data_IF_457952786387
#
_entry.id   IF_457952786387
#
_cell.length_a   1.000
_cell.length_b   1.000
_cell.length_c   1.000
_cell.angle_alpha   90.00
_cell.angle_beta   90.00
_cell.angle_gamma   90.00
#
_symmetry.space_group_name_H-M   'P 1'
#
loop_
_entity.id
_entity.type
_entity.pdbx_description
1 polymer ?
#
# COMPACT_ATOMS: atom_id res chain seq x y z
N UNK A 1 20.98 8.88 15.73
CA UNK A 1 19.78 9.64 14.73
C UNK A 1 19.47 10.48 15.59
N UNK A 2 19.19 12.39 15.00
CA UNK A 2 18.89 12.74 15.67
C UNK A 2 16.97 12.62 16.01
N UNK A 3 16.60 13.77 17.01
CA UNK A 3 15.10 13.65 17.10
C UNK A 3 13.80 13.96 15.91
N UNK A 4 14.61 14.46 14.64
CA UNK A 4 13.64 15.51 14.03
C UNK A 4 13.38 13.70 12.58
N UNK A 5 14.97 13.07 13.09
CA UNK A 5 14.76 11.48 11.89
C UNK A 5 14.01 10.98 12.21
N UNK A 6 13.53 11.01 13.59
CA UNK A 6 12.60 9.75 14.10
C UNK A 6 11.29 10.13 14.23
N UNK A 7 10.83 11.52 14.20
CA UNK A 7 9.42 12.02 13.63
C UNK A 7 8.94 12.02 12.49
N UNK A 8 10.11 11.36 11.63
CA UNK A 8 9.63 11.10 10.25
C UNK A 8 9.62 9.30 10.08
N UNK A 9 10.12 8.67 10.75
CA UNK A 9 9.86 6.93 10.45
C UNK A 9 9.29 6.75 10.96
N UNK A 10 8.28 5.64 10.16
CA UNK A 10 7.25 4.77 10.59
C UNK A 10 7.79 3.39 10.18
N UNK A 11 6.99 2.65 11.08
CA UNK A 11 7.78 0.98 11.45
C UNK A 11 7.04 0.14 10.10
N UNK A 12 7.49 -0.07 8.78
CA UNK A 12 6.35 -1.20 8.16
C UNK A 12 6.12 -2.27 9.03
N UNK A 13 5.26 -3.07 9.36
CA UNK A 13 5.29 -4.21 10.16
C UNK A 13 5.95 -5.77 9.20
N UNK A 14 5.71 -5.79 7.73
CA UNK A 14 6.71 -6.36 7.32
C UNK A 14 8.33 -6.17 7.53
N UNK A 15 8.74 -5.24 7.68
CA UNK A 15 10.31 -5.48 8.20
C UNK A 15 10.49 -6.12 9.20
N UNK A 16 9.83 -6.50 10.39
CA UNK A 16 9.40 -7.58 11.12
C UNK A 16 8.51 -8.71 11.68
N UNK A 17 8.57 -9.56 10.17
CA UNK A 17 7.30 -10.68 9.93
C UNK A 17 7.24 -11.26 11.26
N UNK A 18 8.51 -12.04 11.63
CA UNK A 18 8.38 -12.43 12.72
C UNK A 18 7.83 -11.93 14.29
N UNK A 19 6.87 -10.54 14.10
CA UNK A 19 6.35 -10.01 15.25
C UNK A 19 4.68 -9.54 15.05
N UNK A 20 4.24 -10.25 16.37
CA UNK A 20 2.80 -9.92 16.20
C UNK A 20 2.61 -8.08 16.11
N UNK A 21 1.50 -7.47 15.60
CA UNK A 21 1.32 -6.19 15.81
C UNK A 21 1.27 -5.34 17.33
N UNK A 22 1.48 -6.63 18.13
CA UNK A 22 0.96 -6.24 19.88
C UNK A 22 2.65 -6.19 20.07
N UNK A 23 3.43 -6.29 19.07
CA UNK A 23 4.97 -6.50 19.74
C UNK A 23 5.52 -5.13 18.67
N UNK A 24 4.85 -5.01 17.20
CA UNK A 24 5.59 -3.90 16.81
C UNK A 24 5.21 -2.61 17.42
N UNK A 25 3.67 -2.66 18.10
CA UNK A 25 3.72 -1.33 18.73
C UNK A 25 4.24 -1.16 19.73
N UNK A 26 4.75 -2.26 20.72
CA UNK A 26 5.53 -2.02 21.89
C UNK A 26 7.13 -1.70 21.94
N UNK A 27 7.42 -2.34 20.06
CA UNK A 27 8.79 -1.90 19.81
C UNK A 27 8.73 -0.38 19.95
N UNK A 28 7.92 0.42 18.79
CA UNK A 28 8.07 1.36 18.59
C UNK A 28 8.06 2.68 19.88
N UNK A 29 7.42 1.90 20.52
CA UNK A 29 6.88 2.64 22.15
C UNK A 29 8.37 2.65 23.02
N UNK A 30 9.09 1.52 22.72
CA UNK A 30 10.39 1.30 23.50
C UNK A 30 11.48 1.99 22.74
N UNK A 31 11.41 2.18 21.06
CA UNK A 31 12.56 2.60 20.57
C UNK A 31 12.42 3.87 20.16
N UNK A 32 11.31 4.94 20.64
CA UNK A 32 10.74 5.86 20.03
C UNK A 32 10.41 5.89 18.23
N UNK A 33 9.64 5.22 18.31
CA UNK A 33 9.35 5.72 16.76
C UNK A 33 7.82 5.69 16.76
N UNK A 34 7.13 6.82 16.19
CA UNK A 34 5.88 7.15 16.16
C UNK A 34 5.32 6.77 15.62
N UNK A 35 5.31 6.55 14.84
CA UNK A 35 4.37 5.67 13.43
C UNK A 35 4.58 4.38 13.29
N UNK A 36 3.46 3.55 12.92
CA UNK A 36 3.81 2.26 12.14
C UNK A 36 2.43 1.93 11.05
N UNK A 37 3.18 1.05 9.88
CA UNK A 37 2.71 1.09 8.96
C UNK A 37 2.16 -0.91 9.17
N UNK A 38 0.68 -0.77 9.80
CA UNK A 38 0.17 -2.06 9.80
C UNK A 38 0.11 -3.46 8.83
N UNK A 39 0.38 -4.25 8.82
CA UNK A 39 -0.31 -4.98 7.48
C UNK A 39 -1.92 -5.56 7.91
N UNK A 40 -2.79 -6.21 6.91
CA UNK A 40 -4.08 -6.51 7.51
C UNK A 40 -3.95 -7.64 8.01
N UNK A 41 -3.05 -8.75 7.74
CA UNK A 41 -3.08 -9.98 8.39
C UNK A 41 -2.64 -9.57 9.72
N UNK A 42 -1.95 -9.25 10.33
CA UNK A 42 -1.02 -8.45 11.75
C UNK A 42 -2.45 -7.94 12.15
N UNK A 43 -3.41 -6.91 11.57
CA UNK A 43 -4.12 -6.59 12.18
C UNK A 43 -5.57 -7.27 12.68
N UNK A 44 -5.86 -8.15 11.53
CA UNK A 44 -6.70 -9.36 11.74
C UNK A 44 -7.02 -10.01 13.22
N UNK A 45 -5.28 -10.33 13.31
CA UNK A 45 -4.86 -11.54 14.32
C UNK A 45 -4.93 -11.03 15.90
N UNK A 46 -4.61 -9.44 15.85
CA UNK A 46 -4.55 -8.74 16.71
C UNK A 46 -6.55 -8.18 17.09
N UNK A 47 -6.99 -8.20 15.82
CA UNK A 47 -8.31 -7.42 16.27
C UNK A 47 -8.44 -6.09 15.54
N UNK A 48 -9.24 -5.46 14.77
CA UNK A 48 -9.33 -4.08 14.69
C UNK A 48 -9.63 -3.25 15.65
N UNK A 49 -10.40 -3.27 16.55
CA UNK A 49 -10.59 -2.60 17.78
C UNK A 49 -9.67 -2.83 18.58
N UNK A 50 -8.75 -3.66 18.70
CA UNK A 50 -7.91 -3.89 20.02
C UNK A 50 -6.36 -3.45 19.60
N UNK A 51 -6.31 -3.38 17.93
CA UNK A 51 -5.30 -2.76 18.10
C UNK A 51 -5.60 -1.05 17.42
N UNK A 52 -6.68 -0.42 17.26
CA UNK A 52 -7.10 1.16 17.30
C UNK A 52 -7.39 1.42 18.54
N UNK A 53 -7.11 0.77 19.64
CA UNK A 53 -7.33 1.38 21.51
C UNK A 53 -5.56 1.11 21.54
N UNK A 54 -4.77 -0.01 21.09
CA UNK A 54 -3.35 -0.24 21.74
C UNK A 54 -2.73 1.01 20.62
N UNK A 55 -2.80 1.44 19.47
CA UNK A 55 -2.29 2.72 19.02
C UNK A 55 -2.97 3.88 19.19
N UNK A 56 -3.87 4.05 19.78
CA UNK A 56 -4.24 5.49 20.12
C UNK A 56 -3.35 5.42 21.82
N UNK A 57 -3.59 4.35 22.78
CA UNK A 57 -3.46 4.51 23.87
C UNK A 57 -1.91 5.21 24.09
N UNK A 58 -0.64 4.72 22.84
CA UNK A 58 0.17 4.97 22.87
C UNK A 58 1.06 5.86 22.21
N UNK A 59 -0.13 6.69 21.77
CA UNK A 59 -0.30 7.55 21.24
C UNK A 59 0.73 7.48 19.85
N UNK A 60 0.64 6.43 19.39
CA UNK A 60 1.38 6.30 17.75
C UNK A 60 0.30 6.60 16.57
N UNK A 61 0.92 7.51 15.82
CA UNK A 61 0.59 7.35 14.60
C UNK A 61 0.38 6.15 14.03
N UNK A 62 -0.45 6.29 12.69
CA UNK A 62 -0.97 5.38 11.42
C UNK A 62 -0.16 5.77 10.14
N UNK A 63 0.62 5.80 9.46
CA UNK A 63 1.00 6.01 8.51
C UNK A 63 0.41 5.58 6.97
N UNK A 64 0.23 4.43 6.92
CA UNK A 64 -0.80 3.50 5.80
C UNK A 64 -1.45 2.39 6.59
N UNK A 65 -2.06 1.82 5.43
CA UNK A 65 -2.82 0.37 6.00
C UNK A 65 -2.20 -0.28 4.78
N UNK A 66 -1.72 -1.47 5.39
CA UNK A 66 -0.94 -2.19 4.32
C UNK A 66 -1.48 -3.54 4.51
N UNK A 67 -2.54 -3.97 2.89
CA UNK A 67 -2.62 -3.14 1.91
C UNK A 67 -3.84 -3.86 1.40
N UNK A 68 -4.82 -3.16 0.40
CA UNK A 68 -5.81 -3.29 -0.69
C UNK A 68 -5.15 -3.67 -1.68
N UNK A 69 -5.85 -3.46 -2.98
CA UNK A 69 -5.73 -4.20 -4.02
C UNK A 69 -6.17 -5.56 -4.46
N UNK A 70 -5.68 -6.04 -5.54
CA UNK A 70 -6.04 -7.57 -5.98
C UNK A 70 -7.25 -7.33 -7.17
N UNK A 71 -7.27 -6.32 -7.69
CA UNK A 71 -8.45 -5.92 -8.18
C UNK A 71 -8.86 -6.74 -9.69
N UNK A 72 -7.74 -7.44 -9.83
CA UNK A 72 -8.24 -8.17 -11.24
C UNK A 72 -8.55 -9.48 -10.98
N UNK A 73 -9.57 -10.09 -11.79
CA UNK A 73 -9.96 -11.41 -11.27
C UNK A 73 -10.73 -12.16 -13.03
N UNK A 74 -10.76 -13.20 -12.97
CA UNK A 74 -10.96 -14.43 -14.11
C UNK A 74 -12.46 -13.83 -14.36
N UNK A 75 -12.86 -13.76 -13.73
CA UNK A 75 -14.66 -13.33 -13.84
C UNK A 75 -15.24 -11.91 -13.00
N UNK A 76 -16.37 -11.48 -12.98
CA UNK A 76 -17.03 -10.40 -12.63
C UNK A 76 -16.82 -10.75 -10.96
N UNK A 77 -17.45 -11.98 -10.88
CA UNK A 77 -17.70 -12.48 -9.22
C UNK A 77 -16.62 -12.23 -8.71
N UNK A 78 -15.13 -12.91 -9.08
CA UNK A 78 -14.20 -13.08 -8.22
C UNK A 78 -13.59 -11.11 -7.97
N UNK A 79 -13.83 -10.30 -8.61
CA UNK A 79 -13.57 -9.37 -9.11
C UNK A 79 -14.69 -8.13 -7.80
N UNK A 80 -15.94 -8.54 -7.42
CA UNK A 80 -16.83 -7.97 -7.03
C UNK A 80 -16.29 -8.65 -5.56
N UNK A 81 -15.78 -9.53 -4.82
CA UNK A 81 -15.29 -10.43 -3.42
C UNK A 81 -13.71 -9.72 -3.49
N UNK A 82 -13.29 -8.90 -4.25
CA UNK A 82 -12.09 -8.05 -4.34
C UNK A 82 -12.60 -6.71 -3.90
N UNK A 83 -13.65 -6.16 -4.96
CA UNK A 83 -13.69 -4.77 -4.45
C UNK A 83 -14.67 -4.71 -2.98
N UNK A 84 -14.73 -5.89 -2.39
CA UNK A 84 -15.73 -6.09 -0.99
C UNK A 84 -14.45 -6.04 0.27
N UNK A 85 -13.80 -6.68 -0.53
CA UNK A 85 -13.17 -6.64 0.52
C UNK A 85 -11.60 -5.13 0.67
N UNK A 86 -12.05 -4.75 -0.55
CA UNK A 86 -11.19 -3.18 -0.82
C UNK A 86 -12.03 -2.42 0.29
N UNK A 87 -13.51 -2.45 0.34
CA UNK A 87 -14.20 -1.18 1.28
C UNK A 87 -14.06 -1.87 2.74
N UNK A 88 -13.89 -3.01 2.93
CA UNK A 88 -13.12 -3.39 4.22
C UNK A 88 -12.01 -2.98 4.72
N UNK A 89 -11.03 -3.02 3.78
CA UNK A 89 -9.97 -2.14 4.13
C UNK A 89 -9.75 -0.61 4.50
N UNK A 90 -10.54 -0.04 3.52
CA UNK A 90 -10.63 1.58 3.82
C UNK A 90 -11.48 1.45 5.38
N UNK A 91 -12.51 0.70 5.72
CA UNK A 91 -13.18 0.63 7.06
C UNK A 91 -12.33 0.48 8.15
N UNK A 92 -11.37 -0.43 7.88
CA UNK A 92 -10.34 -0.74 8.61
C UNK A 92 -9.43 0.14 8.68
N UNK A 93 -8.81 0.98 7.65
CA UNK A 93 -8.28 2.02 7.91
C UNK A 93 -8.45 3.22 8.72
N UNK A 94 -10.00 3.67 8.31
CA UNK A 94 -10.46 4.37 9.18
C UNK A 94 -10.35 3.99 10.80
N UNK A 95 -10.87 2.81 11.24
CA UNK A 95 -11.20 2.58 12.28
C UNK A 95 -9.78 2.48 13.50
N UNK A 96 -8.51 2.70 12.50
CA UNK A 96 -6.75 2.61 13.49
C UNK A 96 -6.78 3.79 13.44
N UNK A 97 -7.24 4.97 12.37
CA UNK A 97 -6.61 5.97 12.19
C UNK A 97 -5.41 6.26 11.03
N UNK A 98 -5.66 5.54 10.03
CA UNK A 98 -4.41 5.22 8.70
C UNK A 98 -4.54 6.63 7.79
N UNK A 99 -3.61 7.01 7.96
CA UNK A 99 -3.30 7.85 6.39
C UNK A 99 -3.86 7.93 5.00
N UNK A 100 -3.51 6.78 4.60
CA UNK A 100 -4.09 6.10 3.68
C UNK A 100 -4.14 4.46 3.25
N UNK A 101 -4.80 4.08 2.46
CA UNK A 101 -4.76 2.63 2.03
C UNK A 101 -3.52 2.51 0.80
N UNK A 102 -2.78 1.76 1.30
CA UNK A 102 -1.76 1.10 -0.19
C UNK A 102 -2.77 -0.25 -0.75
N UNK A 103 -2.53 -0.11 -2.17
CA UNK A 103 -2.87 -0.65 -3.00
C UNK A 103 -1.88 -1.47 -4.07
N UNK A 104 -1.75 -2.85 -3.63
CA UNK A 104 -1.23 -3.64 -4.22
C UNK A 104 -2.20 -4.59 -5.54
N UNK A 105 -1.81 -3.84 -6.69
CA UNK A 105 -3.06 -3.80 -7.65
C UNK A 105 -3.83 -5.05 -8.05
N UNK A 106 -2.89 -5.42 -8.40
CA UNK A 106 -3.51 -7.43 -8.97
C UNK A 106 -2.41 -7.20 -10.50
N UNK A 107 -1.86 -9.01 -10.43
CA UNK A 107 -1.23 -9.21 -11.76
C UNK A 107 -2.13 -9.54 -13.02
N UNK A 108 -1.67 -10.30 -13.60
CA UNK A 108 -2.52 -11.08 -14.60
C UNK A 108 -3.61 -12.14 -14.28
N UNK A 109 -4.86 -12.14 -14.59
CA UNK A 109 -5.79 -13.27 -13.93
C UNK A 109 -5.33 -14.94 -14.40
N UNK A 110 -5.64 -15.75 -13.35
CA UNK A 110 -5.49 -17.19 -13.93
C UNK A 110 -6.64 -17.22 -14.95
N UNK A 111 -5.42 -17.76 -15.99
CA UNK A 111 -6.43 -18.39 -17.44
C UNK A 111 -6.17 -17.01 -18.55
N UNK A 112 -5.42 -15.90 -18.17
CA UNK A 112 -5.60 -15.01 -18.74
C UNK A 112 -4.05 -14.83 -19.31
N UNK A 113 -3.93 -14.37 -20.73
CA UNK A 113 -2.14 -13.50 -20.93
C UNK A 113 -2.02 -12.29 -21.22
N UNK A 114 -3.42 -11.93 -20.81
CA UNK A 114 -3.74 -9.62 -21.46
C UNK A 114 -3.48 -8.71 -20.20
N UNK A 115 -2.51 -8.75 -20.30
CA UNK A 115 -1.60 -7.29 -19.12
C UNK A 115 -2.64 -6.03 -19.42
N UNK A 116 -3.38 -5.84 -20.54
CA UNK A 116 -3.94 -4.79 -20.87
C UNK A 116 -5.22 -4.83 -20.42
N UNK A 117 -6.14 -6.59 -20.66
CA UNK A 117 -7.11 -6.32 -19.58
C UNK A 117 -6.83 -6.25 -18.43
N UNK A 118 -5.75 -6.89 -17.59
CA UNK A 118 -5.64 -6.58 -15.88
C UNK A 118 -5.66 -5.23 -15.89
N UNK A 119 -4.44 -4.05 -16.61
CA UNK A 119 -5.02 -2.95 -16.31
C UNK A 119 -5.98 -2.23 -16.43
N UNK A 120 -6.99 -2.54 -17.27
CA UNK A 120 -8.45 -1.88 -17.43
C UNK A 120 -9.15 -2.06 -16.20
N UNK A 121 -8.89 -3.72 -15.79
CA UNK A 121 -9.58 -4.07 -14.84
C UNK A 121 -9.27 -3.73 -13.16
N UNK A 122 -8.00 -3.37 -13.52
CA UNK A 122 -7.18 -2.10 -12.03
C UNK A 122 -8.11 -1.11 -11.83
N UNK A 123 -7.61 0.06 -12.91
CA UNK A 123 -8.46 0.92 -13.52
C UNK A 123 -9.71 1.06 -12.68
N UNK A 124 -11.08 -0.26 -13.25
CA UNK A 124 -11.99 -0.13 -12.84
C UNK A 124 -12.35 0.18 -11.41
N UNK A 125 -11.53 -1.11 -11.24
CA UNK A 125 -11.66 -1.43 -9.56
C UNK A 125 -11.49 -0.26 -8.84
N UNK A 126 -10.56 0.39 -8.99
CA UNK A 126 -9.65 1.65 -8.34
C UNK A 126 -10.74 2.42 -8.21
N UNK A 127 -11.40 2.58 -9.48
CA UNK A 127 -12.92 4.01 -10.04
C UNK A 127 -14.09 3.47 -9.26
N UNK A 128 -14.09 1.87 -8.96
CA UNK A 128 -15.23 1.93 -7.89
C UNK A 128 -15.25 1.42 -6.65
N UNK A 129 -14.12 1.68 -6.31
CA UNK A 129 -13.71 1.80 -5.01
C UNK A 129 -13.60 3.59 -4.19
N UNK A 130 -13.36 4.29 -4.94
CA UNK A 130 -13.34 5.61 -4.74
C UNK A 130 -14.65 6.21 -4.30
N UNK A 131 -15.51 5.86 -4.53
CA UNK A 131 -16.68 6.69 -3.68
C UNK A 131 -16.56 6.33 -2.40
N UNK A 132 -16.66 4.98 -2.51
CA UNK A 132 -16.69 4.72 -0.84
C UNK A 132 -15.56 5.08 0.12
N UNK A 133 -13.97 5.35 -0.60
CA UNK A 133 -12.98 5.95 0.16
C UNK A 133 -13.17 7.61 0.41
N UNK A 134 -13.85 7.83 -0.81
CA UNK A 134 -14.45 9.66 -0.78
C UNK A 134 -14.72 10.04 0.79
N UNK A 135 -16.17 9.22 0.97
CA UNK A 135 -16.93 9.58 1.77
C UNK A 135 -16.43 8.86 3.14
N UNK A 136 -15.52 8.61 3.08
CA UNK A 136 -14.80 7.81 4.34
C UNK A 136 -13.12 8.75 4.73
N UNK A 137 -13.49 9.91 3.63
CA UNK A 137 -11.61 10.81 3.59
C UNK A 137 -10.69 9.97 3.65
N UNK A 138 -10.49 8.64 3.12
CA UNK A 138 -9.51 7.94 2.84
C UNK A 138 -8.90 8.04 1.65
N UNK A 139 -7.75 8.32 1.47
CA UNK A 139 -6.85 8.63 0.36
C UNK A 139 -6.17 6.94 0.31
N UNK A 140 -6.46 6.77 -1.78
CA UNK A 140 -5.68 5.09 -1.56
C UNK A 140 -4.39 5.64 -2.34
N UNK A 141 -3.28 5.04 -2.19
CA UNK A 141 -1.74 5.09 -2.62
C UNK A 141 -1.75 3.81 -3.43
N UNK A 142 -1.93 4.24 -4.76
CA UNK A 142 -0.95 3.26 -5.68
C UNK A 142 0.44 2.75 -5.29
N UNK A 143 0.56 1.70 -4.99
CA UNK A 143 2.12 1.07 -5.42
C UNK A 143 2.74 0.35 -6.43
N UNK A 144 3.63 1.24 -7.46
CA UNK A 144 4.12 0.91 -8.44
C UNK A 144 4.80 -0.56 -8.24
N UNK A 145 4.52 -1.53 -8.60
CA UNK A 145 5.35 -2.86 -8.23
C UNK A 145 6.85 -3.24 -9.00
N UNK A 146 7.71 -3.74 -8.90
CA UNK A 146 8.85 -4.36 -9.82
C UNK A 146 8.42 -4.92 -10.91
N UNK A 147 8.51 -4.89 -12.24
CA UNK A 147 8.13 -5.86 -13.36
C UNK A 147 8.26 -6.84 -13.02
N UNK A 148 9.19 -7.50 -12.26
CA UNK A 148 8.91 -9.24 -12.24
C UNK A 148 7.78 -9.57 -11.19
N UNK A 149 6.74 -8.75 -10.74
CA UNK A 149 5.87 -8.93 -10.18
C UNK A 149 4.54 -8.86 -11.27
N UNK A 150 4.60 -8.34 -12.52
CA UNK A 150 3.36 -7.95 -13.44
C UNK A 150 2.62 -8.97 -13.50
N UNK A 151 2.86 -10.46 -13.19
CA UNK A 151 2.27 -11.28 -13.74
C UNK A 151 0.88 -12.01 -12.37
N UNK A 152 2.07 -12.14 -11.24
CA UNK A 152 1.12 -12.41 -10.03
C UNK A 152 0.54 -11.22 -9.20
N UNK A 153 1.21 -10.10 -8.92
CA UNK A 153 0.71 -9.15 -7.69
C UNK A 153 0.40 -7.85 -8.47
N UNK A 154 0.86 -7.24 -9.33
CA UNK A 154 0.81 -5.54 -9.78
C UNK A 154 0.46 -6.00 -11.15
N UNK A 155 0.12 -5.15 -12.15
CA UNK A 155 0.20 -5.53 -13.43
C UNK A 155 0.77 -3.95 -13.80
N UNK A 156 0.59 -2.82 -12.95
CA UNK A 156 1.37 -1.38 -12.76
C UNK A 156 2.66 -1.48 -12.15
N UNK A 157 3.21 -1.19 -12.90
CA UNK A 157 4.95 -1.77 -12.49
C UNK A 157 6.01 -0.50 -12.62
N UNK A 158 5.19 1.11 -13.08
CA UNK A 158 5.95 2.29 -13.12
C UNK A 158 5.44 3.35 -12.40
N UNK A 159 5.94 4.66 -12.21
CA UNK A 159 5.63 5.60 -11.40
C UNK A 159 5.13 6.35 -12.19
N UNK A 160 5.56 6.29 -14.04
CA UNK A 160 4.02 6.77 -14.57
C UNK A 160 3.14 6.29 -14.58
N UNK A 161 3.16 5.04 -14.65
CA UNK A 161 1.43 4.24 -14.63
C UNK A 161 0.43 4.42 -13.72
N UNK A 162 1.22 4.40 -12.13
CA UNK A 162 0.34 5.03 -11.57
C UNK A 162 0.04 6.38 -11.77
N UNK A 163 0.81 7.12 -12.19
CA UNK A 163 0.81 8.88 -12.19
C UNK A 163 -0.06 8.74 -13.28
N UNK A 164 -0.33 8.29 -14.25
CA UNK A 164 -1.35 8.03 -15.34
C UNK A 164 -2.97 7.39 -14.92
N UNK A 165 -2.98 6.83 -13.87
CA UNK A 165 -4.17 6.22 -13.22
C UNK A 165 -4.67 7.17 -12.19
N UNK A 166 -3.76 8.48 -11.27
CA UNK A 166 -4.06 9.50 -10.44
C UNK A 166 -4.66 10.17 -11.50
N UNK A 167 -4.21 10.60 -12.76
CA UNK A 167 -4.38 11.58 -13.25
C UNK A 167 -5.88 11.63 -14.10
N UNK A 168 -6.16 10.44 -14.17
CA UNK A 168 -7.57 9.98 -14.79
C UNK A 168 -8.74 9.31 -13.58
N UNK A 169 -8.24 9.07 -12.67
CA UNK A 169 -9.36 8.58 -11.52
C UNK A 169 -9.30 9.95 -10.54
N UNK A 170 -8.48 10.81 -10.58
CA UNK A 170 -8.24 12.54 -10.00
C UNK A 170 -8.03 12.18 -8.33
N UNK A 171 -9.32 13.22 -8.17
CA UNK A 171 -8.68 13.18 -6.05
C UNK A 171 -9.16 12.30 -5.49
N UNK A 172 -8.66 11.55 -4.34
CA UNK A 172 -8.54 10.14 -3.56
C UNK A 172 -7.36 9.46 -3.68
N UNK A 173 -7.22 10.08 -5.11
CA UNK A 173 -6.27 8.67 -5.44
C UNK A 173 -4.51 9.43 -5.55
N UNK A 174 -3.32 8.79 -5.08
CA UNK A 174 -1.91 9.17 -5.00
C UNK A 174 -1.17 7.46 -5.48
N UNK A 175 0.16 8.20 -4.49
CA UNK A 175 0.83 7.00 -5.02
C UNK A 175 2.01 6.71 -3.59
N UNK A 176 1.87 5.20 -3.48
CA UNK A 176 3.09 5.11 -2.60
C UNK A 176 4.17 4.95 -3.70
N UNK A 177 5.76 5.45 -2.82
CA UNK A 177 6.54 5.29 -3.72
C UNK A 177 7.49 4.67 -2.59
N UNK A 178 7.59 2.92 -3.13
CA UNK A 178 8.81 1.59 -2.78
C UNK A 178 10.01 1.98 -3.29
N UNK A 179 10.90 2.21 -2.94
CA UNK A 179 12.31 2.22 -3.11
C UNK A 179 12.70 0.79 -4.21
N UNK A 180 12.21 0.00 -3.32
CA UNK A 180 12.48 -1.61 -4.19
C UNK A 180 12.18 -2.21 -5.11
N UNK A 181 10.82 -1.16 -5.57
CA UNK A 181 10.11 -1.50 -6.88
C UNK A 181 10.27 -0.54 -8.14
N UNK A 182 11.06 0.56 -7.44
CA UNK A 182 10.71 1.78 -8.27
C UNK A 182 12.56 1.93 -8.81
N UNK A 183 13.24 1.99 -8.37
CA UNK A 183 15.21 2.36 -8.31
C UNK A 183 15.48 2.07 -9.53
N UNK A 184 15.26 1.29 -10.75
CA UNK A 184 15.22 0.51 -12.08
C UNK A 184 14.91 1.26 -13.10
N UNK A 185 14.07 2.27 -13.20
CA UNK A 185 13.41 3.11 -13.84
C UNK A 185 14.07 4.67 -13.90
N UNK A 186 14.61 4.75 -14.92
CA UNK A 186 15.31 5.90 -15.52
C UNK A 186 14.67 7.05 -15.62
N UNK A 187 13.09 7.11 -15.61
CA UNK A 187 12.42 8.22 -15.55
C UNK A 187 12.07 8.07 -14.04
N UNK A 188 12.51 7.21 -12.78
CA UNK A 188 12.27 8.08 -11.31
C UNK A 188 11.94 9.08 -11.43
N UNK A 189 13.04 10.11 -11.36
CA UNK A 189 13.39 11.47 -11.20
C UNK A 189 12.25 12.49 -11.82
N UNK A 190 12.22 12.16 -12.83
CA UNK A 190 10.91 13.02 -13.79
C UNK A 190 9.17 12.50 -13.27
N UNK A 191 8.88 11.37 -12.83
CA UNK A 191 7.70 11.01 -12.22
C UNK A 191 7.37 11.21 -11.01
N UNK A 192 8.65 11.36 -10.08
CA UNK A 192 8.41 11.63 -8.88
C UNK A 192 8.09 12.89 -8.34
N UNK A 193 8.75 14.17 -9.33
CA UNK A 193 8.75 15.29 -9.50
C UNK A 193 6.80 15.74 -10.07
N UNK A 194 6.80 14.95 -10.95
CA UNK A 194 4.84 14.60 -11.64
C UNK A 194 4.42 14.28 -10.33
N UNK A 195 4.42 13.49 -9.46
CA UNK A 195 3.74 13.00 -8.47
C UNK A 195 3.35 14.15 -7.37
N UNK A 196 4.49 15.66 -6.90
CA UNK A 196 4.35 16.44 -6.09
C UNK A 196 2.72 16.50 -5.57
N UNK A 197 2.53 16.66 -4.81
CA UNK A 197 0.84 16.46 -4.06
C UNK A 197 0.21 15.17 -4.06
N UNK A 198 0.97 14.39 -4.41
CA UNK A 198 0.03 13.14 -4.37
C UNK A 198 0.93 11.60 -3.62
N UNK A 199 1.69 12.07 -3.73
CA UNK A 199 2.98 11.14 -2.91
C UNK A 199 1.74 10.57 -1.18
N UNK A 200 1.51 9.75 -1.07
CA UNK A 200 0.82 9.65 0.39
C UNK A 200 1.95 8.39 0.83
N UNK A 201 2.47 7.80 0.60
CA UNK A 201 3.85 7.06 1.18
C UNK A 201 5.09 7.25 0.72
N UNK A 202 5.90 6.58 0.97
CA UNK A 202 7.48 6.47 0.68
C UNK A 202 7.73 5.16 1.56
N UNK A 203 8.18 4.25 0.76
CA UNK A 203 8.75 2.50 1.55
C UNK A 203 10.05 2.72 1.31
N UNK A 204 11.01 2.40 1.97
CA UNK A 204 12.24 2.45 1.87
C UNK A 204 13.03 1.06 2.09
N UNK A 205 13.31 0.58 1.33
CA UNK A 205 14.05 -0.87 1.62
C UNK A 205 15.35 -0.90 0.57
N UNK A 206 15.88 -2.06 1.08
CA UNK A 206 17.15 -2.09 -0.32
C UNK A 206 16.84 -3.52 -1.29
N UNK A 207 17.72 -3.21 -2.20
CA UNK A 207 18.20 -4.24 -3.22
C UNK A 207 19.04 -4.69 -3.47
N UNK A 208 19.17 -6.14 -3.01
CA UNK A 208 21.17 -6.48 -2.92
C UNK A 208 21.37 -7.06 -4.18
N UNK A 209 22.91 -7.23 -4.02
CA UNK A 209 23.57 -7.74 -5.67
C UNK A 209 24.63 -8.26 -5.00
N UNK A 210 24.75 -9.46 -5.83
CA UNK A 210 24.10 -10.19 -6.64
C UNK A 210 22.46 -10.56 -5.90
N UNK A 211 21.66 -10.39 -6.71
CA UNK A 211 19.99 -10.67 -6.47
C UNK A 211 20.01 -12.47 -6.30
N UNK A 212 20.68 -13.03 -5.13
CA UNK A 212 20.71 -14.85 -4.90
C UNK A 212 18.90 -15.02 -4.58
N UNK A 213 18.38 -14.19 -3.51
CA UNK A 213 16.87 -14.78 -2.93
C UNK A 213 16.16 -13.49 -2.61
N UNK A 214 14.57 -13.32 -3.07
CA UNK A 214 14.11 -12.53 -2.86
C UNK A 214 14.06 -12.26 -0.99
N UNK A 215 15.08 -11.39 -0.40
CA UNK A 215 14.43 -11.03 0.92
C UNK A 215 14.13 -10.02 0.89
N UNK A 216 12.91 -10.21 1.52
CA UNK A 216 11.84 -9.20 2.23
C UNK A 216 12.01 -9.26 3.95
#
# INVERSE_FOLDING_TARGET
MSDLTKARLSLNTATVNQWSLKECIEGCVRHGVLALDPWRDKLHELGVDTAAKMIKDNGLQVSALCRGGMFTGPDEASRQVALDDNRRAVDEAVAIGAQCVVLVVGGIPEGSNDIGDARAQVRDGIGKLLDHARACDMPLAIEPLHPMFAADRACVNTLAHANDLCDELGGGVGVAVDAYHVWWDPNLAKEIARAKGRILGFHVCDWLVPTTDLLL
#
